data_IF_656994021558
#
_entry.id   IF_656994021558
#
_cell.length_a   1.000
_cell.length_b   1.000
_cell.length_c   1.000
_cell.angle_alpha   90.00
_cell.angle_beta   90.00
_cell.angle_gamma   90.00
#
_symmetry.space_group_name_H-M   'P 1'
#
loop_
_entity.id
_entity.type
_entity.pdbx_description
1 polymer ?
#
# COMPACT_ATOMS: atom_id res chain seq x y z
N UNK A 1 -95.41 -21.87 -9.73
CA UNK A 1 -95.00 -23.23 -10.19
C UNK A 1 -93.82 -22.63 -11.13
N UNK A 2 -92.45 -22.57 -11.48
CA UNK A 2 -91.31 -23.28 -10.56
C UNK A 2 -89.91 -21.65 -10.08
N UNK A 3 -89.54 -21.54 -9.03
CA UNK A 3 -88.69 -20.54 -8.44
C UNK A 3 -87.22 -21.40 -8.17
N UNK A 4 -86.47 -20.77 -9.38
CA UNK A 4 -85.41 -20.65 -8.23
C UNK A 4 -84.21 -21.43 -8.71
N UNK A 5 -84.33 -21.99 -9.41
CA UNK A 5 -82.56 -22.82 -10.25
C UNK A 5 -82.02 -22.10 -11.18
N UNK A 6 -81.30 -20.86 -10.90
CA UNK A 6 -80.22 -20.56 -11.59
C UNK A 6 -79.32 -20.43 -10.44
N UNK A 7 -77.60 -21.09 -10.84
CA UNK A 7 -76.85 -21.73 -9.91
C UNK A 7 -75.93 -19.85 -9.62
N UNK A 8 -75.99 -19.85 -8.14
CA UNK A 8 -75.17 -18.97 -6.98
C UNK A 8 -74.49 -20.12 -7.27
N UNK A 9 -72.82 -20.22 -8.51
CA UNK A 9 -71.95 -20.54 -8.47
C UNK A 9 -71.92 -19.38 -7.54
N UNK A 10 -71.58 -20.05 -6.43
CA UNK A 10 -70.78 -19.28 -5.57
C UNK A 10 -69.63 -18.80 -5.12
N UNK A 11 -69.59 -17.52 -5.64
CA UNK A 11 -68.30 -16.54 -6.06
C UNK A 11 -67.27 -16.64 -5.11
N UNK A 12 -67.53 -16.55 -4.09
CA UNK A 12 -66.72 -16.99 -2.89
C UNK A 12 -66.20 -18.15 -2.24
N UNK A 13 -66.83 -19.22 -3.29
CA UNK A 13 -66.18 -20.73 -3.12
C UNK A 13 -64.41 -20.46 -4.50
N UNK A 14 -64.61 -19.94 -5.16
CA UNK A 14 -63.71 -19.59 -6.38
C UNK A 14 -62.38 -19.04 -5.57
N UNK A 15 -62.18 -19.85 -4.47
CA UNK A 15 -60.60 -19.39 -4.06
C UNK A 15 -59.63 -18.21 -3.57
N UNK A 16 -60.32 -17.31 -2.76
CA UNK A 16 -60.00 -16.88 -1.79
C UNK A 16 -58.82 -17.64 -0.88
N UNK A 17 -58.85 -18.69 -0.54
CA UNK A 17 -57.66 -19.58 0.15
C UNK A 17 -56.73 -19.64 -0.74
N UNK A 18 -56.69 -20.11 -2.26
CA UNK A 18 -55.72 -20.52 -2.95
C UNK A 18 -54.77 -19.10 -3.70
N UNK A 19 -55.82 -18.05 -3.67
CA UNK A 19 -55.52 -16.36 -4.71
C UNK A 19 -54.66 -15.83 -2.65
N UNK A 20 -55.29 -15.70 -1.90
CA UNK A 20 -54.34 -15.61 -1.10
C UNK A 20 -53.00 -16.83 -0.58
N UNK A 21 -53.06 -17.50 -0.57
CA UNK A 21 -51.77 -18.69 -0.98
C UNK A 21 -50.85 -17.90 -2.00
N UNK A 22 -51.09 -17.75 -3.37
CA UNK A 22 -50.80 -17.58 -4.85
C UNK A 22 -50.32 -16.11 -4.06
N UNK A 23 -50.25 -15.17 -3.52
CA UNK A 23 -50.43 -13.88 -3.50
C UNK A 23 -49.01 -14.01 -2.18
N UNK A 24 -49.37 -14.76 -1.10
CA UNK A 24 -48.36 -14.93 -0.05
C UNK A 24 -47.37 -15.62 -1.01
N UNK A 25 -47.08 -16.83 -1.64
CA UNK A 25 -46.10 -17.46 -2.74
C UNK A 25 -45.33 -16.38 -3.47
N UNK A 26 -46.13 -15.34 -4.09
CA UNK A 26 -45.80 -14.39 -4.82
C UNK A 26 -44.43 -13.29 -3.93
N UNK A 27 -45.02 -12.63 -2.95
CA UNK A 27 -44.77 -11.92 -1.72
C UNK A 27 -43.32 -12.80 -1.41
N UNK A 28 -43.24 -14.24 -0.87
CA UNK A 28 -42.47 -14.63 -0.34
C UNK A 28 -41.02 -15.13 -1.62
N UNK A 29 -41.67 -15.21 -2.65
CA UNK A 29 -40.58 -15.41 -3.83
C UNK A 29 -39.61 -13.90 -3.84
N UNK A 30 -40.64 -12.65 -4.21
CA UNK A 30 -40.09 -11.71 -4.02
C UNK A 30 -39.22 -10.94 -2.88
N UNK A 31 -39.80 -11.50 -1.73
CA UNK A 31 -38.86 -11.33 -0.67
C UNK A 31 -37.58 -12.08 -0.69
N UNK A 32 -37.81 -13.69 -1.57
CA UNK A 32 -36.14 -14.24 -1.41
C UNK A 32 -35.15 -13.88 -2.17
N UNK A 33 -35.95 -13.40 -3.49
CA UNK A 33 -34.94 -12.59 -4.63
C UNK A 33 -34.51 -11.08 -4.12
N UNK A 34 -35.16 -10.59 -3.32
CA UNK A 34 -34.51 -8.93 -3.07
C UNK A 34 -33.53 -9.39 -1.81
N UNK A 35 -33.40 -10.57 -0.97
CA UNK A 35 -32.49 -11.38 -0.03
C UNK A 35 -31.15 -11.93 -0.60
N UNK A 36 -31.35 -12.18 -1.57
CA UNK A 36 -30.09 -13.23 -2.69
C UNK A 36 -29.90 -12.20 -3.14
N UNK A 37 -30.19 -11.31 -4.13
CA UNK A 37 -29.10 -9.85 -4.44
C UNK A 37 -28.86 -9.23 -3.59
N UNK A 38 -28.97 -9.01 -2.57
CA UNK A 38 -28.21 -8.55 -1.29
C UNK A 38 -27.46 -9.08 -0.83
N UNK A 39 -27.02 -10.56 -0.97
CA UNK A 39 -26.37 -11.29 -0.26
C UNK A 39 -25.37 -11.08 -1.26
N UNK A 40 -25.54 -11.57 -2.55
CA UNK A 40 -24.40 -11.11 -3.88
C UNK A 40 -23.54 -9.59 -3.91
N UNK A 41 -24.57 -8.77 -3.18
CA UNK A 41 -24.12 -7.75 -3.07
C UNK A 41 -23.02 -7.28 -2.31
N UNK A 42 -23.27 -7.72 -1.20
CA UNK A 42 -22.09 -7.49 -0.09
C UNK A 42 -20.86 -8.79 -0.39
N UNK A 43 -20.79 -9.69 -0.57
CA UNK A 43 -20.12 -10.59 -1.25
C UNK A 43 -19.22 -9.61 -2.22
N UNK A 44 -19.97 -9.81 -3.44
CA UNK A 44 -19.45 -8.77 -4.21
C UNK A 44 -18.13 -7.58 -3.51
N UNK A 45 -19.11 -6.72 -2.95
CA UNK A 45 -18.54 -5.66 -2.18
C UNK A 45 -16.98 -5.84 -1.32
N UNK A 46 -17.49 -6.94 -0.68
CA UNK A 46 -16.27 -7.30 0.41
C UNK A 46 -15.13 -8.08 -0.45
N UNK A 47 -15.88 -8.73 -1.52
CA UNK A 47 -14.19 -8.98 -1.92
C UNK A 47 -13.56 -7.99 -3.02
N UNK A 48 -14.43 -6.76 -3.37
CA UNK A 48 -13.80 -5.51 -4.08
C UNK A 48 -12.97 -5.22 -2.98
N UNK A 49 -13.48 -4.75 -1.87
CA UNK A 49 -12.81 -4.38 -0.73
C UNK A 49 -11.57 -4.69 -0.27
N UNK A 50 -11.59 -6.49 -0.21
CA UNK A 50 -10.19 -7.16 -0.05
C UNK A 50 -9.31 -7.03 -0.87
N UNK A 51 -9.93 -7.08 -1.65
CA UNK A 51 -8.87 -7.07 -3.19
C UNK A 51 -8.26 -5.47 -3.29
N UNK A 52 -9.03 -4.42 -3.20
CA UNK A 52 -8.46 -3.15 -3.25
C UNK A 52 -7.41 -2.78 -2.35
N UNK A 53 -7.42 -3.31 -0.52
CA UNK A 53 -7.04 -3.51 0.18
C UNK A 53 -5.62 -4.18 -0.12
N UNK A 54 -5.34 -5.01 -0.60
CA UNK A 54 -4.16 -5.77 -1.56
C UNK A 54 -3.13 -4.78 -2.84
N UNK A 55 -4.55 -3.23 -2.70
CA UNK A 55 -3.70 -2.73 -4.16
C UNK A 55 -2.38 -1.86 -3.20
N UNK A 56 -1.06 -1.61 -4.00
CA UNK A 56 0.00 -1.35 -3.49
C UNK A 56 -0.60 0.41 -2.98
N UNK A 57 -0.80 0.83 -1.83
CA UNK A 57 -0.45 1.87 -1.37
C UNK A 57 -0.03 3.24 -1.95
N UNK A 58 -0.64 4.00 -2.67
CA UNK A 58 0.51 5.36 -2.82
C UNK A 58 1.67 5.20 -2.11
N UNK A 59 3.05 5.37 -2.27
CA UNK A 59 3.90 5.60 -1.40
C UNK A 59 3.99 7.32 -1.37
N UNK A 60 3.53 7.71 -0.12
CA UNK A 60 4.51 9.15 0.42
C UNK A 60 5.19 9.29 -0.56
N UNK A 61 5.64 10.21 -1.40
CA UNK A 61 6.74 10.38 -2.42
C UNK A 61 7.63 10.83 -0.83
N UNK A 62 8.47 10.24 -0.99
CA UNK A 62 9.72 10.15 0.26
C UNK A 62 11.14 11.49 -0.56
N UNK A 63 10.77 11.49 -1.76
CA UNK A 63 11.52 13.00 -2.32
C UNK A 63 11.86 14.11 -1.26
N UNK A 64 13.28 14.11 -1.82
CA UNK A 64 14.10 15.31 -0.90
C UNK A 64 14.19 15.16 0.58
N UNK A 65 13.53 13.81 1.00
CA UNK A 65 14.31 13.35 2.63
C UNK A 65 15.96 12.97 2.17
N UNK A 66 16.56 13.44 3.30
CA UNK A 66 18.04 12.80 3.86
C UNK A 66 18.40 11.84 4.31
N UNK A 67 18.68 10.80 4.12
CA UNK A 67 19.15 9.57 4.50
C UNK A 67 20.63 9.26 4.78
N UNK A 68 21.23 8.51 5.87
CA UNK A 68 23.08 8.68 5.97
C UNK A 68 22.53 6.60 5.63
N UNK A 69 23.03 6.02 4.96
CA UNK A 69 23.76 4.83 5.12
C UNK A 69 24.85 4.02 5.34
N UNK A 70 25.52 3.53 6.22
CA UNK A 70 26.84 2.99 6.00
C UNK A 70 27.19 1.40 5.35
N UNK A 71 28.00 1.49 4.91
CA UNK A 71 28.81 0.07 3.85
C UNK A 71 27.89 0.32 2.92
N UNK A 72 28.27 1.02 2.27
CA UNK A 72 27.74 1.46 0.43
C UNK A 72 28.50 0.74 -0.24
N UNK A 73 29.92 0.58 0.16
CA UNK A 73 30.67 -0.30 -0.21
C UNK A 73 30.42 -1.05 -1.70
N UNK A 74 29.67 -1.93 -1.29
CA UNK A 74 29.18 -3.27 -2.42
C UNK A 74 27.44 -3.87 -1.65
N UNK A 75 26.97 -4.73 -1.92
CA UNK A 75 25.86 -5.22 -1.91
C UNK A 75 24.79 -4.69 -1.37
N UNK A 76 24.00 -4.77 -0.14
CA UNK A 76 22.73 -3.97 0.19
C UNK A 76 22.89 -3.14 0.66
N UNK A 77 23.92 -2.26 1.04
CA UNK A 77 23.64 -0.61 1.12
C UNK A 77 24.34 -0.13 -0.02
N UNK A 78 24.89 -0.70 -1.09
CA UNK A 78 25.13 -0.39 -2.49
C UNK A 78 23.58 0.06 -3.54
N UNK A 79 22.88 -1.19 -3.13
CA UNK A 79 22.08 -0.95 -4.14
C UNK A 79 20.67 -0.02 -2.70
N UNK A 80 20.68 -0.03 -1.70
CA UNK A 80 20.16 1.06 -0.93
C UNK A 80 20.32 1.96 -1.53
N UNK A 81 21.19 2.52 -1.72
CA UNK A 81 21.80 3.85 -1.89
C UNK A 81 21.65 4.61 -3.06
N UNK A 82 21.55 3.90 -4.44
CA UNK A 82 21.42 3.76 -5.23
C UNK A 82 19.45 3.95 -5.90
N UNK A 83 18.72 2.87 -4.91
CA UNK A 83 17.57 2.58 -4.53
C UNK A 83 16.89 4.20 -4.30
N UNK A 84 17.59 4.97 -2.85
CA UNK A 84 16.93 5.86 -2.57
C UNK A 84 17.37 6.83 -3.21
N UNK A 85 18.56 7.16 -3.93
CA UNK A 85 18.61 8.10 -5.23
C UNK A 85 17.93 8.25 -6.36
N UNK A 86 17.43 6.86 -6.56
CA UNK A 86 16.21 7.41 -7.38
C UNK A 86 15.52 7.65 -7.24
N UNK A 87 14.38 7.13 -5.86
CA UNK A 87 13.60 8.01 -5.27
C UNK A 87 13.12 9.33 -4.77
N UNK A 88 14.88 9.96 -5.48
CA UNK A 88 14.28 11.33 -5.52
C UNK A 88 15.20 11.96 -3.81
N UNK A 89 15.83 10.86 -3.33
CA UNK A 89 16.04 11.09 -1.65
C UNK A 89 17.84 11.90 -1.89
N UNK A 90 17.81 12.90 -0.75
CA UNK A 90 19.47 13.05 -0.77
C UNK A 90 19.97 11.68 -0.07
N UNK A 91 21.09 11.22 -0.40
CA UNK A 91 21.96 9.80 0.26
C UNK A 91 23.21 10.45 0.24
N UNK A 92 23.95 10.48 1.82
CA UNK A 92 25.01 10.23 2.25
C UNK A 92 25.34 8.53 2.66
N UNK A 93 26.21 8.02 1.18
CA UNK A 93 26.54 6.65 1.42
C UNK A 93 27.92 6.63 2.06
N UNK A 94 27.93 6.05 3.41
CA UNK A 94 29.17 5.72 4.18
C UNK A 94 29.84 4.84 3.50
N UNK A 95 31.28 4.75 3.20
CA UNK A 95 31.90 3.95 2.70
C UNK A 95 33.15 3.63 3.58
N UNK A 96 33.71 2.64 3.38
CA UNK A 96 35.18 2.26 3.84
C UNK A 96 36.26 2.93 3.02
N UNK A 97 35.93 2.48 1.85
CA UNK A 97 36.87 2.96 0.68
C UNK A 97 35.95 3.78 -0.10
N UNK A 98 36.26 4.90 0.03
CA UNK A 98 35.53 6.05 -0.75
C UNK A 98 35.82 6.01 -2.11
N UNK A 99 37.45 5.85 -2.35
CA UNK A 99 38.45 5.80 -3.58
C UNK A 99 38.26 4.32 -4.14
N UNK A 100 37.27 3.78 -3.70
CA UNK A 100 37.67 2.23 -3.92
C UNK A 100 36.67 2.09 -4.98
N UNK A 101 36.47 1.07 -5.78
CA UNK A 101 35.71 0.58 -7.32
C UNK A 101 34.38 0.53 -6.77
N UNK A 102 34.19 0.10 -5.69
CA UNK A 102 32.52 -0.21 -5.32
C UNK A 102 31.80 1.76 -4.88
N UNK A 103 33.01 2.76 -4.52
CA UNK A 103 32.30 3.79 -4.19
C UNK A 103 32.37 4.79 -5.14
N UNK A 104 33.26 4.22 -6.28
CA UNK A 104 33.07 5.11 -7.83
C UNK A 104 32.01 4.52 -8.33
N UNK A 105 31.86 3.47 -8.77
CA UNK A 105 30.82 2.71 -9.28
C UNK A 105 29.34 3.44 -8.86
N UNK A 106 29.09 3.70 -7.78
CA UNK A 106 28.17 4.44 -6.93
C UNK A 106 27.56 5.56 -7.15
N UNK A 107 28.94 5.85 -7.15
CA UNK A 107 28.83 7.60 -7.80
C UNK A 107 28.42 7.64 -8.89
N UNK A 108 29.24 7.17 -9.96
CA UNK A 108 29.23 7.32 -11.04
C UNK A 108 27.92 6.91 -11.44
N UNK A 109 26.71 6.00 -10.97
CA UNK A 109 25.39 5.55 -11.60
C UNK A 109 24.19 6.41 -10.78
N UNK A 110 24.62 7.31 -9.69
CA UNK A 110 24.06 8.20 -8.84
C UNK A 110 23.99 9.53 -9.36
N UNK A 111 22.99 9.84 -8.73
CA UNK A 111 22.89 12.01 -9.40
C UNK A 111 23.90 12.62 -8.01
N UNK A 112 23.74 13.96 -8.40
CA UNK A 112 24.61 14.95 -7.20
C UNK A 112 24.32 14.61 -6.32
N UNK A 113 22.87 14.62 -5.67
CA UNK A 113 21.80 14.34 -4.50
C UNK A 113 22.90 13.31 -3.66
N UNK A 114 23.60 12.31 -4.68
CA UNK A 114 24.58 10.82 -3.50
C UNK A 114 25.68 11.78 -3.20
N UNK A 115 26.05 11.99 -1.72
CA UNK A 115 27.60 11.75 -0.98
C UNK A 115 28.24 10.83 -1.15
N UNK A 116 29.22 10.15 -1.41
CA UNK A 116 30.56 9.60 -0.73
C UNK A 116 30.65 10.08 -0.05
N UNK A 117 30.70 9.34 1.67
CA UNK A 117 31.33 9.61 3.28
C UNK A 117 32.20 8.40 3.54
N UNK A 118 33.11 8.60 3.78
CA UNK A 118 34.45 7.71 4.50
C UNK A 118 34.07 7.63 5.78
N UNK A 119 33.77 6.33 5.99
CA UNK A 119 33.20 6.17 7.34
C UNK A 119 34.19 4.72 7.67
N UNK A 120 35.00 4.26 8.44
CA UNK A 120 35.23 3.45 9.47
C UNK A 120 34.12 3.20 10.75
N UNK A 121 32.88 2.45 10.79
CA UNK A 121 32.17 2.21 12.15
C UNK A 121 32.67 1.88 13.34
N UNK A 122 34.27 1.39 13.31
CA UNK A 122 35.04 0.66 14.31
C UNK A 122 36.02 1.59 14.87
N UNK A 123 36.26 3.19 14.01
CA UNK A 123 37.20 4.24 14.48
C UNK A 123 36.74 5.40 14.65
N UNK A 124 36.09 5.91 15.90
CA UNK A 124 35.35 7.03 16.43
C UNK A 124 36.32 8.81 15.76
N UNK A 125 36.87 8.20 15.26
CA UNK A 125 37.65 9.62 15.16
C UNK A 125 36.81 10.15 13.16
N UNK A 126 36.80 8.63 12.55
CA UNK A 126 36.16 8.55 11.22
C UNK A 126 34.70 8.97 11.23
N UNK A 127 33.68 8.60 12.51
CA UNK A 127 32.76 8.34 12.59
C UNK A 127 31.83 10.14 12.91
N UNK A 128 32.98 11.08 13.91
CA UNK A 128 32.88 12.04 13.88
C UNK A 128 32.76 12.68 13.00
N UNK A 129 34.34 12.53 11.77
CA UNK A 129 34.29 13.42 10.92
C UNK A 129 32.79 13.11 9.73
N UNK A 130 32.67 12.06 9.91
CA UNK A 130 30.96 11.79 9.11
C UNK A 130 30.11 12.45 9.72
N UNK A 131 30.11 12.64 10.67
CA UNK A 131 28.69 13.12 11.11
C UNK A 131 29.23 14.86 10.83
N UNK A 132 29.68 15.23 11.44
CA UNK A 132 30.68 16.79 10.88
C UNK A 132 30.69 17.00 9.29
N UNK A 133 30.80 15.96 8.20
CA UNK A 133 29.92 16.29 6.90
C UNK A 133 29.21 15.91 6.63
N UNK A 134 28.08 15.31 7.04
CA UNK A 134 26.75 15.15 7.24
C UNK A 134 26.28 16.78 7.79
N UNK A 135 26.77 17.19 8.73
CA UNK A 135 25.87 18.74 9.40
C UNK A 135 25.96 19.51 8.21
N UNK A 136 27.38 19.32 7.76
CA UNK A 136 27.69 20.31 6.86
C UNK A 136 27.21 20.41 5.26
N UNK A 137 26.71 19.40 4.80
CA UNK A 137 26.43 19.10 3.69
C UNK A 137 24.84 18.91 3.57
N UNK A 138 24.04 18.97 4.55
CA UNK A 138 22.57 18.63 4.22
C UNK A 138 22.01 19.94 3.51
N UNK A 139 20.82 19.20 2.51
CA UNK A 139 20.06 19.87 1.80
C UNK A 139 19.57 21.50 2.52
N UNK A 140 19.72 22.38 1.90
CA UNK A 140 18.52 23.41 2.16
C UNK A 140 17.52 23.46 2.68
N UNK A 141 16.89 24.04 4.14
CA UNK A 141 15.67 23.65 4.72
C UNK A 141 15.39 22.15 5.29
N UNK A 142 16.81 21.22 5.21
CA UNK A 142 16.46 19.94 5.94
C UNK A 142 17.04 20.64 7.30
N UNK A 143 15.86 19.89 8.24
CA UNK A 143 16.75 19.87 9.73
C UNK A 143 17.45 19.01 10.04
N UNK A 144 18.12 17.56 9.53
CA UNK A 144 18.80 16.90 9.53
C UNK A 144 18.46 15.56 8.80
N UNK A 145 18.70 13.92 9.26
CA UNK A 145 18.40 12.84 8.90
C UNK A 145 17.21 12.46 8.79
N UNK A 146 16.49 12.25 7.95
CA UNK A 146 15.05 11.23 7.80
C UNK A 146 14.90 10.12 8.32
N UNK A 147 16.62 9.48 7.77
CA UNK A 147 16.51 7.64 8.26
C UNK A 147 18.44 7.43 8.64
N UNK A 148 18.61 7.01 9.48
CA UNK A 148 19.99 5.84 9.55
C UNK A 148 20.20 4.88 9.29
N UNK A 149 20.78 4.15 8.49
CA UNK A 149 20.55 2.54 7.99
C UNK A 149 22.10 2.44 8.26
N UNK A 150 21.84 1.77 9.64
CA UNK A 150 23.48 0.88 10.20
C UNK A 150 23.40 -0.69 9.41
N UNK A 151 24.17 -0.19 8.02
CA UNK A 151 24.17 -1.27 7.21
C UNK A 151 25.77 -2.39 7.62
N UNK A 152 26.04 -1.62 8.09
CA UNK A 152 27.82 -1.96 7.91
C UNK A 152 27.84 -3.15 8.58
N UNK A 153 28.81 -4.04 8.30
CA UNK A 153 28.99 -5.70 9.15
C UNK A 153 29.36 -6.16 8.57
N UNK A 154 30.38 -7.52 8.90
CA UNK A 154 31.03 -8.32 8.78
C UNK A 154 30.68 -10.09 8.86
#
# INVERSE_FOLDING_TARGET
MNKGKLLMLNIRDLDSSKGLKMIMFVLDLLANLILDTRFQIVVVFSFLIHWAWRLPRPRKGAGNKTVFITGCDSGMGHRMARRFDEMGMHVFAGCLLPKGEGALALKKSCSTRLHIVHIDITRDDLVLAAVDYVKNNLPPGDKGLYCLVNNAGV
#
